data_IF_528555124465
#
_entry.id   IF_528555124465
#
_cell.length_a   1.000
_cell.length_b   1.000
_cell.length_c   1.000
_cell.angle_alpha   90.00
_cell.angle_beta   90.00
_cell.angle_gamma   90.00
#
_symmetry.space_group_name_H-M   'P 1'
#
loop_
_entity.id
_entity.type
_entity.pdbx_description
1 polymer ?
#
# COMPACT_ATOMS: atom_id res chain seq x y z
N UNK A 1 -5.12 -9.00 13.23
CA UNK A 1 -3.87 -8.41 12.05
C UNK A 1 -3.38 -9.56 12.22
N UNK A 2 -2.67 -9.73 10.76
CA UNK A 2 -1.45 -10.48 10.18
C UNK A 2 0.22 -10.00 10.70
N UNK A 3 1.08 -11.11 10.92
CA UNK A 3 2.25 -9.97 11.26
C UNK A 3 3.29 -8.99 9.53
N UNK A 4 2.55 -9.04 8.67
CA UNK A 4 2.81 -8.71 7.06
C UNK A 4 1.96 -7.06 7.83
N UNK A 5 1.15 -7.77 7.58
CA UNK A 5 -0.10 -6.09 7.66
C UNK A 5 0.43 -5.24 8.81
N UNK A 6 1.05 -5.99 9.73
CA UNK A 6 1.05 -5.46 10.83
C UNK A 6 2.41 -4.62 11.15
N UNK A 7 3.80 -4.80 10.60
CA UNK A 7 5.03 -4.33 9.61
C UNK A 7 4.69 -3.16 8.97
N UNK A 8 3.77 -3.07 8.02
CA UNK A 8 3.20 -2.31 7.22
C UNK A 8 2.59 -1.32 7.74
N UNK A 9 1.81 -1.48 8.51
CA UNK A 9 1.25 -0.37 9.39
C UNK A 9 2.23 0.01 10.33
N UNK A 10 2.86 -0.51 11.49
CA UNK A 10 3.94 0.51 11.76
C UNK A 10 4.40 1.43 11.37
N UNK A 11 4.86 0.75 9.81
CA UNK A 11 6.01 1.86 8.99
C UNK A 11 4.80 3.06 8.51
N UNK A 12 3.74 2.43 8.03
CA UNK A 12 3.07 3.62 7.88
C UNK A 12 2.86 4.87 8.81
N UNK A 13 1.99 4.50 10.34
CA UNK A 13 2.22 5.12 11.54
C UNK A 13 2.92 6.03 11.65
N UNK A 14 4.58 5.70 11.35
CA UNK A 14 5.76 6.61 11.64
C UNK A 14 5.79 7.83 10.86
N UNK A 15 4.81 7.36 9.56
CA UNK A 15 5.24 9.02 8.61
C UNK A 15 4.02 9.78 9.08
N UNK A 16 3.02 9.84 9.74
CA UNK A 16 1.66 10.66 10.33
C UNK A 16 2.15 12.11 10.11
N UNK A 17 1.47 12.94 9.60
CA UNK A 17 1.31 14.18 9.71
C UNK A 17 2.62 14.68 8.27
N UNK A 18 3.21 13.57 7.50
CA UNK A 18 3.97 14.37 6.64
C UNK A 18 2.82 14.95 5.16
N UNK A 19 3.37 16.41 4.71
CA UNK A 19 2.67 16.91 4.11
C UNK A 19 3.89 17.13 2.66
N UNK A 20 3.58 17.07 1.80
CA UNK A 20 4.45 17.41 0.71
C UNK A 20 4.65 18.73 0.06
N UNK A 21 5.49 19.01 -0.32
CA UNK A 21 6.39 20.00 -0.57
C UNK A 21 5.31 21.09 -1.73
N UNK A 22 5.25 22.42 -1.72
CA UNK A 22 4.01 23.15 -2.58
C UNK A 22 4.44 22.67 -4.33
N UNK A 23 5.34 22.61 -4.17
CA UNK A 23 5.31 21.42 -6.30
C UNK A 23 5.19 20.69 -5.88
N UNK A 24 4.36 20.00 -4.81
CA UNK A 24 3.96 18.32 -4.79
C UNK A 24 4.90 17.46 -4.54
N UNK A 25 6.08 17.51 -4.64
CA UNK A 25 7.43 16.79 -4.07
C UNK A 25 6.65 16.03 -2.53
N UNK A 26 7.07 14.42 -2.76
CA UNK A 26 7.39 14.14 -2.02
C UNK A 26 8.56 13.10 -1.46
N UNK A 27 9.30 12.63 -0.40
CA UNK A 27 9.86 12.10 -0.53
C UNK A 27 9.90 10.42 -0.82
N UNK A 28 8.54 10.18 -0.86
CA UNK A 28 8.00 9.23 -1.15
C UNK A 28 8.08 8.78 -3.17
N UNK A 29 8.07 9.52 -3.03
CA UNK A 29 7.93 9.99 -5.27
C UNK A 29 9.26 9.67 -5.30
N UNK A 30 10.14 10.46 -4.87
CA UNK A 30 11.14 10.86 -4.75
C UNK A 30 12.18 9.10 -4.33
N UNK A 31 11.86 8.57 -3.53
CA UNK A 31 12.35 7.20 -3.46
C UNK A 31 11.83 6.43 -4.40
N UNK A 32 10.61 6.35 -4.77
CA UNK A 32 9.84 5.48 -5.59
C UNK A 32 10.69 5.37 -7.36
N UNK A 33 11.01 6.49 -7.50
CA UNK A 33 11.71 7.66 -8.94
C UNK A 33 13.19 6.85 -9.04
N UNK A 34 13.77 6.79 -7.83
CA UNK A 34 15.26 6.51 -7.70
C UNK A 34 15.01 4.63 -7.28
N UNK A 35 14.21 3.88 -6.43
CA UNK A 35 14.72 2.81 -6.34
C UNK A 35 13.82 1.51 -7.16
N UNK A 36 13.05 2.00 -7.51
CA UNK A 36 11.93 1.04 -8.17
C UNK A 36 11.56 1.36 -9.34
N UNK A 37 11.01 2.77 -9.97
CA UNK A 37 11.03 2.89 -11.73
C UNK A 37 12.22 3.03 -11.77
N UNK A 38 12.24 2.36 -12.85
CA UNK A 38 13.35 1.63 -13.74
C UNK A 38 13.90 2.79 -15.14
N UNK A 39 13.12 3.46 -15.47
CA UNK A 39 13.56 4.70 -15.98
C UNK A 39 14.30 6.02 -15.34
N UNK A 40 13.75 5.94 -13.77
CA UNK A 40 14.32 6.69 -13.37
C UNK A 40 13.13 8.35 -13.31
N UNK A 41 12.26 7.94 -13.79
CA UNK A 41 11.50 9.25 -14.34
C UNK A 41 11.35 10.44 -13.05
N UNK A 42 11.80 11.28 -13.25
CA UNK A 42 11.30 12.45 -12.60
C UNK A 42 9.68 12.79 -12.33
N UNK A 43 9.37 12.89 -13.11
CA UNK A 43 7.25 12.64 -12.84
C UNK A 43 7.36 12.20 -11.35
N UNK A 44 7.58 11.06 -11.17
CA UNK A 44 7.59 10.27 -10.00
C UNK A 44 7.65 11.35 -8.63
N UNK A 45 8.55 12.53 -8.19
CA UNK A 45 8.86 13.13 -7.50
C UNK A 45 7.68 13.91 -6.90
N UNK A 46 6.59 14.35 -8.15
CA UNK A 46 5.58 14.49 -7.77
C UNK A 46 4.64 14.83 -8.37
N UNK A 47 3.99 13.35 -8.52
CA UNK A 47 3.42 12.61 -8.70
C UNK A 47 1.96 12.19 -7.78
N UNK A 48 0.52 11.82 -7.85
CA UNK A 48 0.26 11.39 -6.52
C UNK A 48 0.65 9.82 -5.76
N UNK A 49 0.85 9.92 -4.27
CA UNK A 49 1.85 9.25 -4.13
C UNK A 49 1.08 8.62 -3.00
N UNK A 50 -0.08 8.45 -3.10
CA UNK A 50 -0.46 7.16 -2.46
C UNK A 50 0.24 5.52 -2.29
N UNK A 51 0.13 5.61 -3.44
CA UNK A 51 0.48 3.65 -3.51
C UNK A 51 2.00 4.04 -3.53
N UNK A 52 3.01 5.09 -4.14
CA UNK A 52 4.06 5.11 -3.37
C UNK A 52 4.48 5.23 -2.40
N UNK A 53 3.75 5.59 -1.55
CA UNK A 53 4.05 5.71 -0.07
C UNK A 53 3.55 4.34 0.63
N UNK A 54 2.83 3.33 0.19
CA UNK A 54 2.72 2.50 0.46
C UNK A 54 3.77 1.29 0.18
N UNK A 55 3.99 1.50 -0.98
CA UNK A 55 5.15 0.83 -1.84
C UNK A 55 7.21 1.60 -0.81
N UNK A 56 6.78 2.46 -0.64
CA UNK A 56 8.07 2.70 0.34
C UNK A 56 8.17 2.39 1.97
N UNK A 57 6.50 2.41 2.41
CA UNK A 57 6.37 1.41 3.99
C UNK A 57 6.66 0.25 3.81
N UNK A 58 6.44 -0.57 2.57
CA UNK A 58 6.71 -1.79 2.62
C UNK A 58 8.15 -1.96 2.58
N UNK A 59 9.12 -1.07 1.99
CA UNK A 59 10.63 -1.38 1.73
C UNK A 59 11.09 -1.27 3.37
N UNK A 60 10.23 -0.20 4.10
CA UNK A 60 10.98 -0.12 5.50
C UNK A 60 10.76 -1.00 6.15
N UNK A 61 9.67 -2.20 6.32
CA UNK A 61 8.58 -2.62 6.69
C UNK A 61 9.87 -4.16 6.75
N UNK A 62 10.69 -4.56 5.28
CA UNK A 62 11.15 -5.50 4.54
C UNK A 62 10.01 -6.37 4.29
N UNK A 63 8.36 -6.17 3.50
CA UNK A 63 7.53 -6.86 2.94
C UNK A 63 7.10 -6.42 1.43
N UNK A 64 8.06 -6.27 1.12
CA UNK A 64 7.96 -5.79 -0.17
C UNK A 64 7.48 -6.67 -1.06
N UNK A 65 7.78 -8.30 -0.61
CA UNK A 65 7.42 -9.34 -1.82
C UNK A 65 5.99 -9.87 -1.41
N UNK A 66 5.53 -9.32 -0.25
CA UNK A 66 3.96 -9.13 0.00
C UNK A 66 3.34 -7.86 -0.21
N UNK A 67 3.20 -6.98 -0.12
CA UNK A 67 2.85 -6.24 -0.39
C UNK A 67 3.08 -5.03 -1.81
N UNK A 68 3.82 -5.68 -2.37
CA UNK A 68 4.20 -5.32 -3.81
C UNK A 68 4.91 -3.54 -3.76
N UNK A 69 5.26 -3.06 -4.85
CA UNK A 69 5.57 -1.68 -5.09
C UNK A 69 5.55 -1.05 -6.31
N UNK A 70 4.31 -0.03 -5.90
CA UNK A 70 3.11 0.27 -7.00
C UNK A 70 3.39 1.92 -6.81
N UNK A 71 3.20 2.37 -7.91
CA UNK A 71 2.28 3.67 -8.11
C UNK A 71 0.64 3.96 -8.71
N UNK A 72 0.61 2.84 -9.68
CA UNK A 72 -0.80 2.70 -10.20
C UNK A 72 -1.11 1.91 -9.48
N UNK A 73 -2.95 2.82 -9.22
CA UNK A 73 -3.77 1.94 -7.93
C UNK A 73 -4.05 0.47 -8.54
N UNK A 74 -4.84 0.94 -9.73
CA UNK A 74 -5.48 -0.25 -10.46
C UNK A 74 -4.11 -1.31 -10.45
N UNK A 75 -3.09 -1.70 -10.79
CA UNK A 75 -2.08 -2.20 -10.84
C UNK A 75 -1.54 -2.94 -10.01
N UNK A 76 -1.86 -2.36 -8.60
CA UNK A 76 -1.94 -2.88 -7.56
C UNK A 76 -2.88 -3.61 -6.89
N UNK A 77 -4.43 -3.43 -7.24
CA UNK A 77 -5.57 -4.22 -6.94
C UNK A 77 -5.34 -5.49 -7.79
N UNK A 78 -5.33 -5.36 -9.46
CA UNK A 78 -5.10 -6.02 -9.84
C UNK A 78 -4.08 -7.24 -9.60
N UNK A 79 -2.91 -6.93 -9.12
CA UNK A 79 -2.00 -7.82 -8.69
C UNK A 79 -2.09 -8.60 -7.31
N UNK A 80 -2.93 -7.84 -6.32
CA UNK A 80 -3.58 -8.76 -5.34
C UNK A 80 -4.49 -9.64 -5.82
N UNK A 81 -5.23 -9.57 -6.44
CA UNK A 81 -6.47 -10.27 -7.68
C UNK A 81 -5.53 -11.57 -7.87
N UNK A 82 -4.58 -11.08 -8.43
CA UNK A 82 -3.74 -12.29 -9.36
C UNK A 82 -3.45 -12.79 -8.58
N UNK A 83 -2.77 -12.85 -7.39
CA UNK A 83 -2.15 -13.08 -6.23
C UNK A 83 -3.21 -14.17 -5.40
N UNK A 84 -4.48 -13.96 -5.40
CA UNK A 84 -5.48 -14.83 -4.40
C UNK A 84 -5.20 -13.83 -3.38
N UNK A 85 -5.26 -12.97 -3.38
CA UNK A 85 -4.54 -12.24 -2.16
C UNK A 85 -5.97 -10.91 -2.03
N UNK A 86 -7.01 -11.11 -2.54
CA UNK A 86 -8.07 -9.93 -2.79
C UNK A 86 -9.25 -10.42 -2.09
N UNK A 87 -10.04 -9.30 -1.65
CA UNK A 87 -11.31 -9.54 -1.26
C UNK A 87 -11.80 -8.28 -0.68
N UNK A 88 -13.32 -8.38 -0.18
CA UNK A 88 -13.77 -7.41 0.32
C UNK A 88 -14.15 -7.13 1.74
N UNK A 89 -13.26 -8.24 2.86
CA UNK A 89 -13.41 -7.96 3.81
C UNK A 89 -12.70 -7.10 4.49
N UNK A 90 -13.36 -6.05 5.38
CA UNK A 90 -12.01 -5.08 5.84
C UNK A 90 -11.46 -5.75 7.44
N UNK A 91 -10.24 -5.95 7.24
CA UNK A 91 -9.62 -6.41 8.21
C UNK A 91 -8.11 -5.05 8.72
N UNK A 92 -7.67 -4.81 9.75
CA UNK A 92 -6.55 -4.40 10.21
C UNK A 92 -5.00 -4.74 9.38
N UNK A 93 -4.56 -3.51 8.84
CA UNK A 93 -3.37 -4.17 8.23
C UNK A 93 -3.55 -5.05 6.39
N UNK A 94 -4.88 -5.03 6.00
CA UNK A 94 -4.99 -4.69 4.40
C UNK A 94 -4.99 -3.31 3.55
N UNK A 95 -4.82 -3.58 2.64
CA UNK A 95 -4.72 -2.41 2.05
C UNK A 95 -6.35 -2.58 1.15
N UNK A 96 -6.74 -1.10 1.97
CA UNK A 96 -8.11 -0.80 0.99
C UNK A 96 -7.80 0.16 -0.43
N UNK A 97 -8.87 -0.06 -1.51
CA UNK A 97 -8.97 0.55 -2.74
C UNK A 97 -9.97 1.32 -2.74
N UNK A 98 -10.40 2.77 -3.64
CA UNK A 98 -11.47 3.22 -3.68
C UNK A 98 -11.75 3.38 -4.90
N UNK A 99 -12.82 4.00 -5.31
CA UNK A 99 -13.64 3.93 -6.58
C UNK A 99 -14.41 5.52 -5.92
N UNK A 100 -14.15 6.51 -5.97
CA UNK A 100 -15.22 7.34 -5.85
C UNK A 100 -16.34 7.85 -6.61
N UNK A 101 -16.23 7.23 -8.16
CA UNK A 101 -17.55 7.42 -9.04
C UNK A 101 -18.43 5.98 -7.95
N UNK A 102 -17.83 5.58 -7.55
CA UNK A 102 -19.20 4.31 -6.90
C UNK A 102 -19.36 3.10 -7.51
N UNK A 103 -18.70 3.20 -9.07
CA UNK A 103 -19.04 1.66 -9.95
C UNK A 103 -18.10 0.39 -9.27
N UNK A 104 -17.85 0.28 -8.61
CA UNK A 104 -16.86 -0.79 -7.68
C UNK A 104 -16.18 -1.71 -8.84
N UNK A 105 -15.42 -0.80 -9.89
CA UNK A 105 -14.86 -1.42 -10.52
C UNK A 105 -13.35 -1.29 -10.31
N UNK A 106 -12.80 -2.70 -10.60
CA UNK A 106 -11.15 -2.91 -10.01
C UNK A 106 -10.80 -1.50 -11.37
N UNK A 107 -11.18 -1.38 -12.52
CA UNK A 107 -9.89 -0.37 -13.56
C UNK A 107 -10.51 1.07 -13.24
N UNK A 108 -11.32 1.58 -12.13
CA UNK A 108 -11.70 2.73 -11.57
C UNK A 108 -10.84 3.18 -10.59
N UNK A 109 -9.88 2.17 -9.92
CA UNK A 109 -9.44 2.99 -8.64
C UNK A 109 -8.48 3.76 -8.25
N UNK A 110 -9.27 4.91 -7.44
CA UNK A 110 -8.55 6.47 -7.64
C UNK A 110 -7.93 6.94 -6.06
N UNK A 111 -7.78 5.36 -5.38
CA UNK A 111 -7.45 5.97 -4.53
C UNK A 111 -6.86 4.59 -3.50
N UNK A 112 -5.82 5.03 -2.43
CA UNK A 112 -5.45 3.15 -1.95
C UNK A 112 -5.18 4.07 -0.24
N UNK A 113 -5.30 3.25 0.58
CA UNK A 113 -5.05 3.60 2.10
C UNK A 113 -4.77 1.91 2.75
N UNK A 114 -4.06 2.22 3.83
CA UNK A 114 -3.64 0.93 4.86
C UNK A 114 -5.01 1.08 5.93
N UNK A 115 -5.66 0.13 6.18
CA UNK A 115 -6.37 -0.31 7.11
C UNK A 115 -6.21 -0.29 8.71
N UNK A 116 -5.71 0.52 9.76
CA UNK A 116 -5.80 0.93 11.16
C UNK A 116 -6.30 0.04 12.01
N UNK A 117 -7.94 0.03 12.16
CA UNK A 117 -8.74 -0.30 12.42
C UNK A 117 -10.37 -0.53 11.80
N UNK A 118 -10.74 -1.46 12.40
CA UNK A 118 -12.72 -1.20 11.82
C UNK A 118 -13.32 -1.32 12.91
N UNK A 119 -14.25 -0.88 12.78
CA UNK A 119 -15.37 -0.39 14.39
C UNK A 119 -17.00 -0.42 13.79
N UNK A 120 -17.23 -1.88 13.50
CA UNK A 120 -18.52 -1.90 12.53
C UNK A 120 -18.50 -1.64 11.49
N UNK A 121 -18.99 -0.79 10.92
CA UNK A 121 -19.40 -0.61 9.34
C UNK A 121 -18.23 0.45 9.00
N UNK A 122 -17.40 0.83 9.96
CA UNK A 122 -16.56 1.94 9.41
C UNK A 122 -14.98 1.95 9.55
N UNK A 123 -14.18 2.16 8.73
CA UNK A 123 -13.14 1.87 8.12
C UNK A 123 -12.31 3.12 9.22
N UNK A 124 -10.71 3.12 10.12
CA UNK A 124 -10.27 3.28 10.19
C UNK A 124 -8.77 3.87 9.53
N UNK A 125 -8.25 4.58 8.93
CA UNK A 125 -6.93 3.97 7.45
C UNK A 125 -5.93 4.95 8.24
N UNK A 126 -4.85 5.15 7.78
CA UNK A 126 -3.89 5.55 7.34
C UNK A 126 -3.59 6.25 5.44
N UNK A 127 -3.80 7.04 5.20
CA UNK A 127 -3.73 7.35 3.85
C UNK A 127 -2.96 8.29 3.49
N UNK A 128 -1.78 8.09 2.30
CA UNK A 128 -0.80 9.06 1.55
C UNK A 128 -1.56 9.85 0.81
N UNK A 129 -1.23 10.98 0.36
CA UNK A 129 -1.62 12.13 -0.58
C UNK A 129 -3.69 11.89 0.03
N UNK A 130 -4.07 12.40 0.81
CA UNK A 130 -5.44 12.83 1.03
C UNK A 130 -5.47 13.84 1.33
N UNK A 131 -6.35 14.21 0.80
CA UNK A 131 -6.97 15.42 0.80
C UNK A 131 -5.73 16.13 -0.58
N UNK A 132 -5.13 15.53 -0.90
CA UNK A 132 -4.75 16.07 -2.47
C UNK A 132 -2.77 16.48 -1.79
N UNK A 133 -2.54 16.33 -0.56
CA UNK A 133 -0.95 16.65 -0.28
C UNK A 133 -0.89 15.85 1.14
N UNK A 134 -1.18 15.36 2.06
CA UNK A 134 -0.99 14.66 3.46
C UNK A 134 -0.80 13.57 3.68
N UNK A 135 -0.04 12.91 4.54
CA UNK A 135 -0.41 11.60 4.83
C UNK A 135 -1.26 11.86 6.48
N UNK A 136 -2.47 11.56 6.95
CA UNK A 136 -3.20 11.52 7.86
C UNK A 136 -3.79 10.32 7.60
N UNK A 137 -4.39 9.97 9.18
CA UNK A 137 -5.75 9.32 9.51
C UNK A 137 -7.07 9.99 8.76
N UNK A 138 -7.60 8.98 8.09
CA UNK A 138 -8.86 9.09 7.65
C UNK A 138 -10.18 8.01 8.52
N UNK A 139 -11.43 8.59 8.40
CA UNK A 139 -12.57 7.82 9.10
C UNK A 139 -13.06 7.66 7.63
N UNK A 140 -13.63 6.49 6.95
CA UNK A 140 -14.45 5.64 5.32
C UNK A 140 -15.51 4.96 6.05
N UNK A 141 -16.53 5.46 5.23
CA UNK A 141 -17.61 4.10 4.88
C UNK A 141 -16.98 2.93 3.96
N UNK A 142 -17.80 2.20 4.01
CA UNK A 142 -17.50 1.38 2.63
C UNK A 142 -18.20 1.41 1.23
N UNK A 143 -18.82 2.53 1.56
CA UNK A 143 -19.62 2.67 -0.12
C UNK A 143 -19.31 2.64 -1.13
N UNK A 144 -17.96 3.29 -1.23
CA UNK A 144 -16.49 3.74 -2.07
C UNK A 144 -15.71 2.66 -2.10
N UNK A 145 -15.66 1.35 -1.39
CA UNK A 145 -14.92 0.39 -1.45
C UNK A 145 -14.84 -0.29 -2.70
N UNK A 146 -13.89 -0.88 -3.28
CA UNK A 146 -13.34 -1.18 -4.42
C UNK A 146 -13.00 -3.01 -3.93
N UNK A 147 -12.07 -2.82 -2.71
CA UNK A 147 -12.04 -3.78 -2.28
C UNK A 147 -11.13 -3.76 -1.39
N UNK A 148 -9.98 -5.02 -1.30
CA UNK A 148 -9.30 -4.98 -0.22
C UNK A 148 -7.67 -6.21 -0.84
N UNK A 149 -6.91 -5.64 -0.60
CA UNK A 149 -5.53 -6.35 -0.94
C UNK A 149 -4.88 -7.01 1.02
N UNK A 150 -4.82 -8.22 0.58
CA UNK A 150 -4.31 -8.99 1.87
C UNK A 150 -2.43 -9.21 1.53
N UNK A 151 -2.00 -8.52 2.39
CA UNK A 151 -0.26 -8.90 1.97
C UNK A 151 0.24 -10.12 2.85
N UNK A 152 -1.01 -10.49 4.16
CA UNK A 152 -0.06 -11.39 4.53
C UNK A 152 -1.03 -12.79 3.85
N UNK A 153 -1.78 -12.59 2.80
CA UNK A 153 -2.10 -13.76 2.36
C UNK A 153 -0.86 -14.33 0.56
N UNK A 154 -0.07 -13.40 0.22
CA UNK A 154 0.45 -13.67 -0.85
C UNK A 154 1.49 -14.69 -0.66
N UNK A 155 1.43 -15.63 -1.24
CA UNK A 155 2.51 -16.49 -1.10
C UNK A 155 3.57 -16.09 -2.09
N UNK A 156 4.64 -16.06 -0.59
CA UNK A 156 6.13 -15.92 -1.88
C UNK A 156 7.20 -16.76 -1.74
N UNK A 157 7.83 -17.58 -2.42
CA UNK A 157 8.26 -18.75 -2.52
C UNK A 157 9.37 -18.69 -1.62
N UNK A 158 9.71 -19.82 -1.16
CA UNK A 158 10.91 -19.94 -0.38
C UNK A 158 12.11 -20.07 -0.79
N UNK A 159 12.84 -19.17 -0.72
CA UNK A 159 14.15 -18.86 -1.15
C UNK A 159 14.82 -19.71 -0.37
N UNK A 160 15.41 -20.95 -1.21
CA UNK A 160 16.32 -22.16 -0.60
C UNK A 160 17.73 -21.95 -0.18
N UNK A 161 17.78 -21.36 1.38
CA UNK A 161 19.15 -20.92 2.22
C UNK A 161 19.73 -22.44 2.05
N UNK A 162 20.56 -23.13 2.03
CA UNK A 162 21.32 -24.10 2.18
C UNK A 162 21.94 -23.78 3.61
N UNK A 163 21.51 -24.97 4.35
CA UNK A 163 22.15 -25.01 6.01
C UNK A 163 23.31 -25.89 5.51
N UNK A 164 24.45 -25.20 6.35
CA UNK A 164 26.00 -25.82 5.96
C UNK A 164 25.93 -27.46 6.79
N UNK A 165 26.09 -27.55 5.86
CA UNK A 165 26.25 -29.64 5.97
C UNK A 165 27.78 -29.13 7.15
N UNK A 166 28.01 -29.93 7.91
CA UNK A 166 29.14 -30.08 8.57
C UNK A 166 29.91 -31.30 8.09
N UNK A 167 30.96 -31.10 7.66
CA UNK A 167 31.77 -31.98 6.99
C UNK A 167 31.54 -33.68 7.71
N UNK A 168 31.47 -34.81 6.90
CA UNK A 168 31.41 -35.87 7.46
C UNK A 168 33.03 -36.42 8.26
#
# INVERSE_FOLDING_TARGET
MDPIGKKLLDAAEAQLGYTEKGDGYTKFGDWYAKNVDGDHDDYFKTAPWCDMFLAWAADKAGVTEQAGQFASTVDHAKWFKKHDAWGKTPEPGALVFYDWNGSGDLDQIDHVGIVERVDGGTLHTIEGNADGYKLTRKTRDLDSVVGFGYPGKIKVEAKYAPKHAAPA
#
